data_IF_551128853639
#
_entry.id   IF_551128853639
#
_cell.length_a   1.000
_cell.length_b   1.000
_cell.length_c   1.000
_cell.angle_alpha   90.00
_cell.angle_beta   90.00
_cell.angle_gamma   90.00
#
_symmetry.space_group_name_H-M   'P 1'
#
loop_
_entity.id
_entity.type
_entity.pdbx_description
1 polymer ?
#
# COMPACT_ATOMS: atom_id res chain seq x y z
N UNK A 1 -1.42 7.42 24.72
CA UNK A 1 -1.50 7.56 24.02
C UNK A 1 -2.19 6.78 23.65
N UNK A 2 -2.56 7.38 23.51
CA UNK A 2 -3.84 6.38 23.55
C UNK A 2 -3.24 5.15 22.29
N UNK A 3 -4.42 4.81 22.16
CA UNK A 3 -4.20 3.73 21.29
C UNK A 3 -3.64 3.12 20.02
N UNK A 4 -3.42 4.48 19.37
CA UNK A 4 -2.87 5.00 18.18
C UNK A 4 -1.76 4.63 18.09
N UNK A 5 -0.63 4.78 19.45
CA UNK A 5 0.28 4.05 19.65
C UNK A 5 0.58 2.49 19.77
N UNK A 6 -0.77 1.72 18.93
CA UNK A 6 -0.66 0.68 19.49
C UNK A 6 -0.52 -0.33 18.08
N UNK A 7 -0.41 0.84 17.09
CA UNK A 7 -0.55 -0.33 15.89
C UNK A 7 1.19 -0.79 16.13
N UNK A 8 1.23 -2.30 15.25
CA UNK A 8 2.71 -2.47 15.73
C UNK A 8 3.99 -1.94 14.51
N UNK A 9 4.76 -2.36 15.19
CA UNK A 9 5.84 -1.39 14.65
C UNK A 9 5.88 -1.66 13.12
N UNK A 10 5.32 -2.80 12.29
CA UNK A 10 5.54 -3.20 10.80
C UNK A 10 4.23 -2.09 10.11
N UNK A 11 3.53 -2.28 10.99
CA UNK A 11 2.21 -1.04 10.59
C UNK A 11 2.97 0.41 10.07
N UNK A 12 3.54 0.56 11.19
CA UNK A 12 3.82 1.91 11.19
C UNK A 12 5.32 1.88 10.49
N UNK A 13 5.90 1.09 10.34
CA UNK A 13 7.12 1.51 9.21
C UNK A 13 6.00 1.49 7.42
N UNK A 14 5.18 0.41 7.39
CA UNK A 14 4.06 0.29 6.01
C UNK A 14 3.62 2.11 6.16
N UNK A 15 3.14 2.55 6.99
CA UNK A 15 2.46 3.89 6.98
C UNK A 15 3.55 5.20 6.80
N UNK A 16 4.83 4.85 7.18
CA UNK A 16 5.87 5.48 6.95
C UNK A 16 6.28 5.48 5.60
N UNK A 17 6.45 4.47 4.68
CA UNK A 17 6.85 4.46 3.77
C UNK A 17 5.73 4.57 2.57
N UNK A 18 4.43 4.48 2.96
CA UNK A 18 3.26 5.39 2.19
C UNK A 18 3.41 6.71 1.64
N UNK A 19 4.23 7.22 2.70
CA UNK A 19 4.30 9.39 2.15
C UNK A 19 5.46 9.23 1.62
N UNK A 20 4.85 9.43 0.52
CA UNK A 20 5.79 9.77 -0.83
C UNK A 20 5.97 11.12 -1.35
N UNK A 21 5.34 11.89 -0.78
CA UNK A 21 5.09 13.35 -1.31
C UNK A 21 4.33 13.67 -2.40
N UNK A 22 3.57 13.15 -3.03
CA UNK A 22 2.55 12.96 -4.26
C UNK A 22 1.12 12.21 -3.18
N UNK A 23 0.80 13.08 -3.88
CA UNK A 23 -1.07 13.57 -2.94
C UNK A 23 -1.71 12.46 -3.37
N UNK A 24 -1.72 12.01 -4.67
CA UNK A 24 -2.90 11.09 -5.44
C UNK A 24 -2.35 9.82 -4.96
N UNK A 25 -0.81 9.69 -5.19
CA UNK A 25 -0.34 8.17 -4.78
C UNK A 25 -0.74 8.09 -3.37
N UNK A 26 -0.26 8.96 -2.29
CA UNK A 26 0.05 8.64 -0.49
C UNK A 26 -1.53 8.37 -0.54
N UNK A 27 -2.74 8.72 -1.00
CA UNK A 27 -4.16 9.14 -0.31
C UNK A 27 -4.32 7.03 -0.89
N UNK A 28 -4.11 6.86 -2.19
CA UNK A 28 -4.35 5.01 -2.38
C UNK A 28 -3.37 4.64 -1.44
N UNK A 29 -2.32 4.67 -1.21
CA UNK A 29 -1.25 3.62 -0.50
C UNK A 29 -1.98 3.95 1.03
N UNK A 30 -2.47 5.04 1.44
CA UNK A 30 -2.70 5.16 2.86
C UNK A 30 -4.10 5.00 3.17
N UNK A 31 -4.85 4.83 2.43
CA UNK A 31 -6.46 4.11 1.75
C UNK A 31 -6.24 2.74 2.68
N UNK A 32 -5.83 1.79 1.41
CA UNK A 32 -5.57 0.77 1.50
C UNK A 32 -5.05 0.38 2.65
N UNK A 33 -4.04 0.84 3.19
CA UNK A 33 -3.41 0.33 4.32
C UNK A 33 -4.29 0.52 5.50
N UNK A 34 -5.21 0.91 5.35
CA UNK A 34 -6.41 1.66 6.51
C UNK A 34 -7.23 0.32 6.56
N UNK A 35 -7.64 -0.27 5.47
CA UNK A 35 -8.74 -1.13 5.18
C UNK A 35 -7.89 -2.61 5.53
N UNK A 36 -7.05 -3.00 5.39
CA UNK A 36 -6.40 -3.79 5.50
C UNK A 36 -5.85 -3.92 7.00
N UNK A 37 -5.08 -3.07 7.80
CA UNK A 37 -4.60 -2.92 8.90
C UNK A 37 -4.81 -3.87 10.11
N UNK A 38 -5.91 -3.78 9.52
CA UNK A 38 -6.40 -4.83 11.23
C UNK A 38 -6.18 -6.55 10.92
N UNK A 39 -6.53 -6.61 9.50
CA UNK A 39 -5.94 -7.77 9.38
C UNK A 39 -4.84 -8.57 8.35
N UNK A 40 -4.03 -7.48 8.49
CA UNK A 40 -2.92 -7.85 7.67
C UNK A 40 -2.15 -9.05 8.66
N UNK A 41 -1.36 -9.89 7.53
CA UNK A 41 -1.18 -11.47 7.46
C UNK A 41 0.75 -10.61 7.48
N UNK A 42 1.36 -11.86 8.05
CA UNK A 42 2.73 -11.45 7.76
C UNK A 42 3.26 -11.97 6.20
N UNK A 43 2.45 -12.20 5.23
CA UNK A 43 2.83 -12.72 4.09
C UNK A 43 2.17 -11.33 3.30
N UNK A 44 1.08 -10.86 3.85
CA UNK A 44 0.82 -9.45 3.31
C UNK A 44 1.46 -8.22 3.18
N UNK A 45 2.37 -8.19 5.12
CA UNK A 45 2.89 -7.38 5.19
C UNK A 45 4.48 -7.23 4.49
N UNK A 46 4.52 -8.28 4.18
CA UNK A 46 5.83 -8.77 3.33
C UNK A 46 5.86 -8.00 1.62
N UNK A 47 4.47 -8.43 1.19
CA UNK A 47 4.37 -8.18 -0.29
C UNK A 47 4.22 -6.68 -0.48
N UNK A 48 3.38 -6.26 0.74
CA UNK A 48 3.29 -4.65 1.08
C UNK A 48 4.51 -3.68 0.81
N UNK A 49 5.58 -4.53 2.02
CA UNK A 49 7.45 -3.92 2.13
C UNK A 49 7.81 -4.43 0.58
N UNK A 50 7.59 -4.91 0.13
CA UNK A 50 8.19 -5.01 -1.40
C UNK A 50 7.54 -4.12 -2.21
N UNK A 51 6.43 -4.01 -2.36
CA UNK A 51 5.68 -3.35 -3.42
C UNK A 51 6.15 -1.50 -2.61
N UNK A 52 6.39 -1.11 -1.41
CA UNK A 52 6.84 0.05 -1.20
C UNK A 52 8.33 0.14 -1.33
N UNK A 53 8.84 -0.89 -1.94
CA UNK A 53 10.22 -0.70 -1.95
C UNK A 53 10.65 -0.07 -3.59
N UNK A 54 10.03 0.01 -4.47
CA UNK A 54 10.03 0.10 -5.72
C UNK A 54 10.17 1.30 -5.96
N UNK A 55 10.62 1.76 -7.00
CA UNK A 55 10.67 3.70 -6.93
C UNK A 55 8.82 3.83 -7.61
N UNK A 56 9.24 5.42 -6.80
CA UNK A 56 8.12 6.30 -7.35
C UNK A 56 7.61 6.14 -8.58
N UNK A 57 8.07 6.13 -9.56
CA UNK A 57 7.51 6.44 -10.83
C UNK A 57 6.97 4.92 -11.57
N UNK A 58 7.63 3.76 -11.02
CA UNK A 58 7.28 2.71 -11.34
C UNK A 58 5.63 2.35 -10.46
N UNK A 59 5.57 2.98 -9.28
CA UNK A 59 4.35 3.02 -8.14
C UNK A 59 2.94 3.32 -8.96
N UNK A 60 3.74 4.97 -10.10
CA UNK A 60 2.50 5.81 -10.04
C UNK A 60 2.36 4.84 -11.06
N UNK A 61 2.95 4.41 -12.50
CA UNK A 61 2.45 3.45 -13.50
C UNK A 61 1.73 2.41 -12.81
N UNK A 62 2.14 1.44 -11.88
CA UNK A 62 1.01 0.68 -11.78
C UNK A 62 -0.15 1.01 -11.03
N UNK A 63 0.14 2.00 -10.06
CA UNK A 63 -0.98 2.44 -9.52
C UNK A 63 -2.17 3.27 -10.05
N UNK A 64 -1.84 4.51 -10.41
CA UNK A 64 -2.24 5.61 -11.39
C UNK A 64 -1.82 5.41 -13.27
N UNK A 65 -1.61 4.72 -13.36
CA UNK A 65 -1.65 4.15 -15.27
C UNK A 65 -1.71 2.88 -15.17
N UNK A 66 -1.53 2.25 -16.07
CA UNK A 66 -1.80 1.02 -16.97
C UNK A 66 -0.98 0.21 -16.42
N UNK A 67 0.20 0.29 -16.34
CA UNK A 67 1.01 -0.90 -16.10
C UNK A 67 1.10 -1.43 -15.42
N UNK A 68 1.40 -2.84 -15.22
CA UNK A 68 1.16 -4.10 -14.27
C UNK A 68 2.46 -4.84 -13.88
N UNK A 69 2.73 -5.26 -12.86
CA UNK A 69 3.84 -5.97 -12.50
C UNK A 69 3.83 -7.35 -13.12
N UNK A 70 5.33 -7.40 -13.32
CA UNK A 70 5.21 -8.83 -13.60
C UNK A 70 5.06 -9.86 -13.04
N UNK A 71 5.42 -9.53 -11.62
CA UNK A 71 4.87 -10.58 -10.73
C UNK A 71 3.41 -10.73 -10.54
N UNK A 72 2.87 -12.11 -10.30
CA UNK A 72 1.65 -12.07 -10.10
C UNK A 72 0.83 -11.62 -8.65
N UNK A 73 2.22 -11.63 -7.81
CA UNK A 73 1.43 -11.53 -6.37
C UNK A 73 1.44 -10.05 -6.26
N UNK A 74 2.71 -9.37 -6.64
CA UNK A 74 2.36 -8.11 -6.61
C UNK A 74 1.19 -7.54 -7.62
N UNK A 75 1.01 -7.98 -8.65
CA UNK A 75 -0.01 -7.81 -9.64
C UNK A 75 -1.25 -7.20 -8.78
N UNK A 76 -1.31 -8.50 -7.98
CA UNK A 76 -2.74 -8.49 -7.35
C UNK A 76 -3.25 -7.30 -5.96
N UNK A 77 -2.05 -7.23 -5.77
CA UNK A 77 -1.85 -6.15 -4.62
C UNK A 77 -2.04 -4.94 -4.99
N UNK A 78 -1.46 -4.74 -6.13
CA UNK A 78 -1.85 -3.39 -7.15
C UNK A 78 -3.09 -3.36 -7.24
N UNK A 79 -4.10 -4.36 -7.76
CA UNK A 79 -5.15 -4.20 -8.05
C UNK A 79 -5.98 -4.35 -6.90
N UNK A 80 -5.77 -3.97 -5.92
CA UNK A 80 -6.39 -4.12 -4.45
C UNK A 80 -6.59 -2.88 -3.86
N UNK A 81 -4.89 -2.18 -4.41
CA UNK A 81 -5.11 -1.05 -3.64
C UNK A 81 -5.87 0.12 -4.57
N UNK A 82 -5.71 -0.15 -6.33
CA UNK A 82 -6.99 0.41 -6.95
C UNK A 82 -8.40 0.32 -6.75
N UNK A 83 -8.59 -0.65 -6.17
CA UNK A 83 -10.18 -1.45 -6.39
C UNK A 83 -10.85 -0.43 -5.04
N UNK A 84 -9.85 -0.30 -3.77
CA UNK A 84 -10.41 0.06 -2.83
C UNK A 84 -10.74 1.54 -2.60
N UNK A 85 -10.08 2.53 -3.54
CA UNK A 85 -10.38 3.71 -3.44
C UNK A 85 -12.00 4.07 -4.84
N UNK A 86 -12.48 2.82 -5.37
CA UNK A 86 -13.38 2.73 -5.75
C UNK A 86 -14.77 3.10 -4.69
N UNK A 87 -15.68 3.53 -5.09
CA UNK A 87 -17.19 3.63 -4.09
C UNK A 87 -17.93 2.34 -4.93
N UNK A 88 -18.42 1.71 -3.88
CA UNK A 88 -19.29 0.41 -3.91
C UNK A 88 -20.21 0.65 -4.49
#
# INVERSE_FOLDING_TARGET
MSEHGAEAPRLQRLRWQCRRGMLELDLLLNNYLDQVSSDLTDAQGRLLERLLAVEDQILIDWLLGEAVPAEPALGAVVSQIRSAMRPS
#
